data_IF_826680932554
#
_entry.id   IF_826680932554
#
_cell.length_a   1.000
_cell.length_b   1.000
_cell.length_c   1.000
_cell.angle_alpha   90.00
_cell.angle_beta   90.00
_cell.angle_gamma   90.00
#
_symmetry.space_group_name_H-M   'P 1'
#
loop_
_entity.id
_entity.type
_entity.pdbx_description
1 polymer ?
#
# COMPACT_ATOMS: atom_id res chain seq x y z
N UNK A 1 -50.50 16.26 53.87
CA UNK A 1 -49.61 16.68 55.14
C UNK A 1 -48.66 17.07 54.18
N UNK A 2 -48.32 18.58 54.51
CA UNK A 2 -47.79 19.42 54.18
C UNK A 2 -45.77 19.00 54.76
N UNK A 3 -44.71 19.21 53.91
CA UNK A 3 -43.96 19.95 54.02
C UNK A 3 -43.00 20.28 53.28
N UNK A 4 -42.53 21.53 52.57
CA UNK A 4 -42.34 22.83 52.73
C UNK A 4 -40.30 22.73 53.31
N UNK A 5 -39.92 22.96 52.59
CA UNK A 5 -38.52 23.88 53.14
C UNK A 5 -37.25 24.11 51.13
N UNK A 6 -37.92 25.43 51.00
CA UNK A 6 -36.42 26.34 50.32
C UNK A 6 -35.25 25.91 51.31
N UNK A 7 -34.17 25.44 50.69
CA UNK A 7 -32.76 26.39 51.18
C UNK A 7 -32.47 26.90 50.10
N UNK A 8 -32.29 28.03 49.91
CA UNK A 8 -31.40 29.06 48.92
C UNK A 8 -30.01 28.91 49.38
N UNK A 9 -29.37 28.39 48.95
CA UNK A 9 -27.51 28.42 49.32
C UNK A 9 -27.03 30.15 49.16
N UNK A 10 -27.32 30.75 49.46
CA UNK A 10 -26.04 31.81 49.37
C UNK A 10 -24.74 31.23 48.27
N UNK A 11 -24.84 31.87 46.90
CA UNK A 11 -23.60 32.23 46.68
C UNK A 11 -22.94 33.05 46.73
N UNK A 12 -21.77 33.01 47.39
CA UNK A 12 -20.62 34.43 47.75
C UNK A 12 -20.46 35.02 46.55
N UNK A 13 -20.27 36.15 46.30
CA UNK A 13 -19.66 37.00 45.14
C UNK A 13 -18.32 36.50 45.07
N UNK A 14 -18.02 35.94 44.20
CA UNK A 14 -15.81 35.98 43.76
C UNK A 14 -15.31 37.07 43.59
N UNK A 15 -14.89 37.42 44.36
CA UNK A 15 -13.72 39.18 44.46
C UNK A 15 -13.73 39.41 42.78
N UNK A 16 -14.25 40.49 42.45
CA UNK A 16 -13.58 41.20 40.62
C UNK A 16 -12.54 41.27 40.63
N UNK A 17 -11.02 40.45 40.19
CA UNK A 17 -10.27 40.71 39.86
C UNK A 17 -9.91 42.27 39.06
N UNK A 18 -9.39 43.36 39.81
CA UNK A 18 -9.25 44.57 38.95
C UNK A 18 -8.86 44.39 37.54
N UNK A 19 -9.89 44.76 36.46
CA UNK A 19 -9.66 44.54 35.03
C UNK A 19 -8.00 44.67 34.22
N UNK A 20 -7.58 45.88 35.10
CA UNK A 20 -5.88 46.19 34.22
C UNK A 20 -5.20 44.76 34.47
N UNK A 21 -5.00 43.83 35.18
CA UNK A 21 -4.85 42.74 35.37
C UNK A 21 -5.19 41.79 34.09
N UNK A 22 -6.26 41.45 33.97
CA UNK A 22 -6.62 40.83 32.44
C UNK A 22 -6.02 41.03 31.57
N UNK A 23 -5.78 42.20 31.28
CA UNK A 23 -5.33 42.78 30.14
C UNK A 23 -3.70 42.39 29.91
N UNK A 24 -2.96 42.63 30.76
CA UNK A 24 -1.81 42.13 31.09
C UNK A 24 -1.62 40.66 30.68
N UNK A 25 -2.29 39.76 31.41
CA UNK A 25 -2.46 38.14 31.46
C UNK A 25 -2.38 37.67 29.69
N UNK A 26 -3.18 38.46 29.21
CA UNK A 26 -3.93 38.28 27.61
C UNK A 26 -2.72 38.71 27.02
N UNK A 27 -1.97 39.64 26.97
CA UNK A 27 -0.66 40.21 25.97
C UNK A 27 0.54 39.25 26.40
N UNK A 28 0.34 39.17 27.82
CA UNK A 28 1.44 37.76 27.95
C UNK A 28 1.71 36.24 27.40
N UNK A 29 0.26 35.91 27.46
CA UNK A 29 -0.37 34.89 27.01
C UNK A 29 -0.49 34.83 24.96
N UNK A 30 -0.63 35.65 24.53
CA UNK A 30 -0.53 36.26 23.41
C UNK A 30 1.03 35.94 22.80
N UNK A 31 2.22 36.28 23.63
CA UNK A 31 3.46 36.61 23.13
C UNK A 31 4.14 35.55 23.29
N UNK A 32 3.52 34.57 24.13
CA UNK A 32 4.34 33.26 24.32
C UNK A 32 3.66 32.22 23.49
N UNK A 33 2.61 32.14 23.02
CA UNK A 33 1.99 31.62 21.74
C UNK A 33 2.71 31.97 20.55
N UNK A 34 3.07 33.06 20.27
CA UNK A 34 3.87 33.63 19.19
C UNK A 34 4.83 33.73 19.34
N UNK A 35 6.10 33.65 20.26
CA UNK A 35 6.97 32.92 20.96
C UNK A 35 7.11 31.21 20.05
N UNK A 36 6.23 30.60 20.75
CA UNK A 36 5.99 29.13 20.85
C UNK A 36 6.12 28.38 19.31
N UNK A 37 5.08 29.68 18.28
CA UNK A 37 5.24 29.82 16.96
C UNK A 37 5.80 29.71 15.85
N UNK A 38 6.92 30.78 16.62
CA UNK A 38 8.14 30.96 15.83
C UNK A 38 9.10 29.78 16.04
N UNK A 39 9.45 29.19 17.39
CA UNK A 39 10.49 27.74 17.20
C UNK A 39 9.80 26.72 16.55
N UNK A 40 8.27 26.92 16.70
CA UNK A 40 7.88 25.12 15.83
C UNK A 40 7.98 25.51 14.63
N UNK A 41 8.86 26.67 13.74
CA UNK A 41 9.23 26.66 12.41
C UNK A 41 10.72 25.96 11.73
N UNK A 42 11.60 26.47 13.20
CA UNK A 42 13.12 26.38 12.97
C UNK A 42 13.86 24.71 12.71
N UNK A 43 12.65 23.65 12.79
CA UNK A 43 13.09 22.24 13.05
C UNK A 43 12.90 20.99 12.15
N UNK A 44 12.81 22.10 10.47
CA UNK A 44 12.69 21.94 9.49
C UNK A 44 14.00 22.50 8.46
N UNK A 45 14.89 22.56 9.33
CA UNK A 45 16.27 22.67 8.36
C UNK A 45 17.05 20.96 8.23
N UNK A 46 16.32 20.35 7.59
CA UNK A 46 17.03 19.11 6.85
C UNK A 46 18.21 19.56 6.26
N UNK A 47 19.61 19.27 7.23
CA UNK A 47 20.55 18.93 5.67
C UNK A 47 20.76 18.64 4.63
N UNK A 48 20.74 19.28 3.60
CA UNK A 48 20.58 18.58 2.24
C UNK A 48 21.46 17.89 1.55
N UNK A 49 21.69 16.73 2.83
CA UNK A 49 22.44 15.50 2.20
C UNK A 49 21.66 14.45 2.64
N UNK A 50 20.49 14.55 2.57
CA UNK A 50 19.37 12.98 3.21
C UNK A 50 19.66 12.16 1.80
N UNK A 51 20.49 11.35 2.60
CA UNK A 51 20.91 10.07 1.80
C UNK A 51 19.72 9.28 0.82
N UNK A 52 19.32 8.99 -0.71
CA UNK A 52 17.77 8.57 -1.46
C UNK A 52 17.53 8.13 -0.55
N UNK A 53 16.01 7.80 -0.73
CA UNK A 53 15.75 6.56 0.45
C UNK A 53 16.03 5.02 -0.66
N UNK A 54 16.20 4.37 0.06
CA UNK A 54 16.69 2.91 0.25
C UNK A 54 15.81 2.02 1.19
N UNK A 55 15.29 1.37 0.63
CA UNK A 55 14.35 0.08 0.74
C UNK A 55 15.60 -0.79 2.65
N UNK A 56 14.93 -1.22 3.33
CA UNK A 56 15.21 -1.79 4.36
C UNK A 56 16.12 -2.86 4.04
N UNK A 57 16.94 -3.66 4.77
CA UNK A 57 17.25 -4.50 4.55
C UNK A 57 16.61 -5.74 4.39
N UNK A 58 15.58 -5.56 5.98
CA UNK A 58 14.34 -6.56 6.77
C UNK A 58 13.17 -6.61 5.15
N UNK A 59 12.84 -5.30 4.97
CA UNK A 59 12.04 -4.86 3.53
C UNK A 59 12.34 -6.08 2.42
N UNK A 60 14.10 -5.95 1.97
CA UNK A 60 14.44 -6.58 0.78
C UNK A 60 14.42 -8.02 1.30
N UNK A 61 14.54 -8.78 2.26
CA UNK A 61 14.44 -10.14 2.94
C UNK A 61 12.80 -10.88 2.31
N UNK A 62 11.58 -9.91 2.81
CA UNK A 62 10.74 -9.78 2.28
C UNK A 62 10.28 -9.90 1.07
N UNK A 63 10.65 -8.97 -0.13
CA UNK A 63 10.60 -8.98 -1.33
C UNK A 63 11.82 -10.20 -1.96
N UNK A 64 12.56 -10.42 -1.36
CA UNK A 64 13.49 -11.65 -1.89
C UNK A 64 12.66 -13.34 -1.89
N UNK A 65 12.25 -13.43 -0.71
CA UNK A 65 11.36 -14.37 -0.24
C UNK A 65 9.89 -14.67 -1.82
N UNK A 66 9.58 -13.61 -1.73
CA UNK A 66 8.00 -13.64 -2.28
C UNK A 66 8.60 -13.24 -4.43
N UNK A 67 9.60 -12.63 -4.30
CA UNK A 67 9.93 -13.11 -6.03
C UNK A 67 10.72 -14.52 -6.29
N UNK A 68 10.86 -15.16 -5.21
CA UNK A 68 11.35 -16.59 -5.69
C UNK A 68 9.91 -17.34 -6.05
N UNK A 69 8.59 -17.27 -5.43
CA UNK A 69 7.49 -17.53 -5.97
C UNK A 69 6.94 -17.06 -6.86
N UNK A 70 6.89 -15.83 -7.16
CA UNK A 70 6.44 -15.23 -8.94
C UNK A 70 8.00 -15.66 -9.93
N UNK A 71 9.03 -16.00 -9.36
CA UNK A 71 10.03 -16.59 -10.95
C UNK A 71 9.46 -17.81 -11.07
N UNK A 72 9.31 -18.78 -9.82
CA UNK A 72 8.50 -20.14 -9.73
C UNK A 72 7.36 -20.20 -10.72
N UNK A 73 6.46 -19.45 -10.57
CA UNK A 73 5.27 -19.68 -11.61
C UNK A 73 5.40 -19.16 -12.98
N UNK A 74 6.45 -18.15 -12.85
CA UNK A 74 6.84 -17.11 -14.33
C UNK A 74 7.63 -18.41 -15.37
N UNK A 75 8.47 -19.34 -14.66
CA UNK A 75 9.46 -20.54 -14.95
C UNK A 75 7.59 -20.98 -15.58
N UNK A 76 6.58 -21.46 -15.47
CA UNK A 76 5.97 -22.13 -15.85
C UNK A 76 5.17 -21.51 -17.14
N UNK A 77 5.66 -20.22 -18.02
CA UNK A 77 5.21 -19.59 -18.95
C UNK A 77 5.15 -20.92 -19.96
N UNK A 78 6.22 -21.36 -20.38
CA UNK A 78 6.18 -22.60 -21.41
C UNK A 78 5.54 -23.95 -20.90
N UNK A 79 5.34 -24.28 -20.41
CA UNK A 79 3.92 -25.03 -19.90
C UNK A 79 2.42 -24.56 -20.57
N UNK A 80 2.49 -23.43 -19.55
CA UNK A 80 1.00 -23.11 -20.21
C UNK A 80 0.90 -22.40 -21.96
N UNK A 81 2.45 -22.22 -22.48
CA UNK A 81 2.02 -22.21 -23.79
C UNK A 81 1.64 -23.37 -24.77
N UNK A 82 1.70 -24.51 -23.66
CA UNK A 82 1.85 -25.96 -24.50
C UNK A 82 0.72 -26.06 -24.49
N UNK A 83 0.60 -26.09 -23.34
CA UNK A 83 -1.56 -25.92 -22.98
C UNK A 83 -2.56 -25.63 -24.05
N UNK A 84 -1.86 -24.07 -24.11
CA UNK A 84 -2.65 -23.27 -24.79
C UNK A 84 -3.18 -23.53 -26.17
N UNK A 85 -1.78 -23.77 -26.65
CA UNK A 85 -1.65 -24.55 -28.19
C UNK A 85 -2.52 -25.43 -28.35
N UNK A 86 -1.99 -27.01 -27.52
CA UNK A 86 -3.26 -27.79 -27.67
C UNK A 86 -4.55 -27.39 -27.50
N UNK A 87 -5.01 -26.60 -27.17
CA UNK A 87 -6.21 -26.55 -26.45
C UNK A 87 -6.58 -27.29 -25.08
N UNK A 88 -5.66 -27.08 -24.17
CA UNK A 88 -6.24 -28.87 -23.34
C UNK A 88 -6.74 -27.19 -22.24
N UNK A 89 -7.75 -27.21 -22.09
CA UNK A 89 -8.96 -26.26 -21.51
C UNK A 89 -8.65 -26.91 -19.62
N UNK A 90 -8.89 -28.32 -19.70
CA UNK A 90 -8.74 -28.54 -18.19
C UNK A 90 -7.33 -28.20 -17.64
N UNK A 91 -6.15 -28.60 -18.07
CA UNK A 91 -4.95 -28.93 -17.68
C UNK A 91 -4.48 -26.84 -17.84
N UNK A 92 -4.96 -26.25 -18.34
CA UNK A 92 -4.76 -24.68 -18.12
C UNK A 92 -5.29 -24.21 -17.36
N UNK A 93 -6.46 -24.31 -17.34
CA UNK A 93 -7.18 -24.61 -15.87
C UNK A 93 -6.22 -24.44 -14.86
N UNK A 94 -5.89 -26.04 -14.62
CA UNK A 94 -5.49 -26.62 -13.68
C UNK A 94 -3.87 -26.12 -13.17
N UNK A 95 -3.24 -25.32 -13.99
CA UNK A 95 -1.96 -24.42 -13.90
C UNK A 95 -2.26 -23.35 -13.41
N UNK A 96 -3.49 -22.36 -13.65
CA UNK A 96 -3.63 -21.10 -13.45
C UNK A 96 -4.39 -21.60 -11.70
N UNK A 97 -5.17 -22.61 -11.18
CA UNK A 97 -5.56 -22.55 -9.93
C UNK A 97 -4.22 -23.37 -8.86
N UNK A 98 -3.87 -23.75 -9.80
CA UNK A 98 -2.28 -24.69 -8.95
C UNK A 98 -1.36 -23.77 -8.88
N UNK A 99 0.33 -23.90 -9.64
CA UNK A 99 1.49 -22.73 -9.67
C UNK A 99 1.25 -21.66 -9.90
N UNK A 100 0.27 -20.88 -10.45
CA UNK A 100 0.02 -19.80 -10.90
C UNK A 100 -0.90 -18.94 -9.52
N UNK A 101 -1.64 -19.51 -9.09
CA UNK A 101 -2.60 -19.30 -7.72
C UNK A 101 -1.92 -18.34 -7.22
N UNK A 102 -0.78 -18.74 -6.63
CA UNK A 102 -0.07 -17.13 -5.23
C UNK A 102 0.53 -16.20 -5.67
N UNK A 103 0.52 -16.34 -7.20
CA UNK A 103 1.09 -14.90 -7.84
C UNK A 103 0.81 -13.48 -7.60
N UNK A 104 -0.76 -13.61 -7.33
CA UNK A 104 -1.23 -12.16 -6.71
C UNK A 104 -0.82 -11.75 -5.54
N UNK A 105 -0.67 -12.72 -4.16
CA UNK A 105 -0.58 -12.59 -3.24
C UNK A 105 0.89 -12.13 -2.84
N UNK A 106 2.07 -13.04 -3.66
CA UNK A 106 3.32 -12.58 -4.11
C UNK A 106 3.45 -11.40 -4.44
N UNK A 107 3.10 -10.88 -5.52
CA UNK A 107 2.92 -9.24 -6.15
C UNK A 107 2.19 -8.36 -4.90
N UNK A 108 1.20 -8.70 -3.93
CA UNK A 108 1.15 -7.76 -2.73
C UNK A 108 2.01 -7.27 -2.40
N UNK A 109 2.53 -8.48 -1.45
CA UNK A 109 3.60 -8.18 -0.41
C UNK A 109 4.98 -7.51 -1.04
N UNK A 110 5.43 -8.17 -2.11
CA UNK A 110 6.30 -7.19 -2.70
C UNK A 110 5.89 -5.77 -2.87
N UNK A 111 4.71 -5.20 -3.54
CA UNK A 111 4.66 -3.85 -3.79
C UNK A 111 4.54 -2.94 -2.14
N UNK A 112 4.16 -3.94 -1.42
CA UNK A 112 3.84 -3.38 0.01
C UNK A 112 4.77 -2.81 0.63
N UNK A 113 6.16 -3.26 -0.07
CA UNK A 113 7.92 -3.22 0.70
C UNK A 113 8.53 -2.50 0.17
N UNK A 114 8.15 -2.15 -1.51
CA UNK A 114 8.57 -1.44 -2.47
C UNK A 114 8.78 0.33 -1.98
N UNK A 115 9.79 1.27 -2.10
CA UNK A 115 9.25 2.30 -1.93
C UNK A 115 8.09 3.02 -2.25
N UNK A 116 7.64 4.24 -1.56
CA UNK A 116 6.43 4.92 -2.20
C UNK A 116 6.36 4.89 -2.93
N UNK A 117 7.73 5.83 -4.12
CA UNK A 117 7.35 6.32 -5.78
C UNK A 117 6.98 4.84 -6.30
N UNK A 118 7.48 3.98 -6.24
CA UNK A 118 7.26 2.82 -7.22
C UNK A 118 6.00 1.85 -6.75
N UNK A 119 5.38 1.76 -5.80
CA UNK A 119 4.30 1.37 -5.52
C UNK A 119 3.17 1.69 -6.09
N UNK A 120 2.72 2.32 -6.69
CA UNK A 120 1.66 3.15 -7.93
C UNK A 120 1.89 2.03 -9.41
N UNK A 121 2.85 2.06 -9.80
CA UNK A 121 2.96 1.61 -10.72
C UNK A 121 3.75 -0.14 -10.35
N UNK A 122 3.98 -0.17 -9.65
CA UNK A 122 4.16 -2.20 -9.22
C UNK A 122 2.66 -2.66 -8.91
N UNK A 123 1.24 -1.81 -8.42
CA UNK A 123 -0.09 -1.79 -8.05
C UNK A 123 -0.98 -2.32 -9.26
N UNK A 124 -0.37 -1.28 -10.53
CA UNK A 124 -1.29 -0.72 -11.75
C UNK A 124 -0.81 -2.25 -12.47
N UNK A 125 0.46 -2.53 -12.83
CA UNK A 125 0.97 -4.21 -13.26
C UNK A 125 0.67 -4.96 -12.77
N UNK A 126 0.68 -5.73 -11.12
CA UNK A 126 0.08 -6.38 -10.72
C UNK A 126 -1.24 -6.57 -10.86
N UNK A 127 -1.99 -5.47 -10.98
CA UNK A 127 -3.75 -5.66 -11.24
C UNK A 127 -3.80 -6.10 -12.92
N UNK A 128 -2.84 -5.58 -13.96
CA UNK A 128 -2.78 -6.03 -14.94
C UNK A 128 -2.75 -7.73 -15.63
N UNK A 129 -1.23 -8.35 -14.27
CA UNK A 129 -1.19 -9.64 -14.77
C UNK A 129 -2.52 -10.13 -13.96
N UNK A 130 -2.90 -9.47 -12.69
CA UNK A 130 -4.14 -10.80 -12.55
C UNK A 130 -5.26 -10.68 -13.60
N UNK A 131 -5.61 -9.82 -14.11
CA UNK A 131 -6.68 -9.55 -14.92
C UNK A 131 -6.13 -10.85 -16.15
N UNK A 132 -4.91 -10.59 -16.59
CA UNK A 132 -4.84 -11.04 -17.59
C UNK A 132 -4.67 -12.92 -17.23
N UNK A 133 -4.42 -13.07 -15.82
CA UNK A 133 -4.74 -14.85 -15.91
C UNK A 133 -5.88 -15.12 -15.86
N UNK A 134 -7.11 -14.37 -15.34
CA UNK A 134 -8.37 -14.34 -14.93
C UNK A 134 -8.70 -14.40 -16.32
N UNK A 135 -8.37 -13.35 -17.28
CA UNK A 135 -8.87 -13.59 -18.36
C UNK A 135 -8.61 -15.08 -19.34
N UNK A 136 -7.41 -16.08 -19.10
CA UNK A 136 -6.70 -17.06 -19.40
C UNK A 136 -7.56 -18.15 -18.75
N UNK A 137 -8.25 -18.20 -17.66
CA UNK A 137 -8.88 -19.27 -16.85
C UNK A 137 -10.75 -19.01 -17.39
N UNK A 138 -11.38 -17.90 -17.82
CA UNK A 138 -12.29 -17.72 -18.14
C UNK A 138 -12.14 -18.45 -19.87
N UNK A 139 -11.33 -17.57 -20.66
CA UNK A 139 -11.10 -18.49 -21.87
C UNK A 139 -11.21 -20.02 -21.93
N UNK A 140 -10.58 -20.65 -20.64
CA UNK A 140 -10.10 -21.89 -21.17
C UNK A 140 -11.65 -22.39 -20.58
N UNK A 141 -12.48 -21.86 -19.33
CA UNK A 141 -13.55 -22.29 -18.78
C UNK A 141 -14.39 -22.11 -20.07
N UNK A 142 -14.66 -21.13 -21.40
CA UNK A 142 -15.61 -21.19 -22.25
C UNK A 142 -15.06 -22.00 -23.45
N UNK A 143 -14.03 -22.78 -23.26
CA UNK A 143 -13.29 -23.23 -24.75
C UNK A 143 -13.10 -22.49 -26.07
N UNK A 144 -12.85 -20.82 -25.75
CA UNK A 144 -12.80 -20.06 -26.82
C UNK A 144 -10.95 -20.31 -27.13
N UNK A 145 -10.92 -20.74 -28.36
CA UNK A 145 -9.40 -20.72 -28.77
C UNK A 145 -8.55 -19.67 -28.76
N UNK A 146 -9.46 -18.71 -29.64
CA UNK A 146 -9.23 -17.40 -29.83
C UNK A 146 -9.15 -16.67 -28.48
N UNK A 147 -9.58 -16.42 -27.48
CA UNK A 147 -9.55 -15.47 -26.34
C UNK A 147 -8.18 -15.73 -25.66
N UNK A 148 -8.44 -17.56 -25.21
CA UNK A 148 -7.10 -18.14 -25.23
C UNK A 148 -5.62 -17.85 -25.48
N UNK A 149 -5.54 -17.71 -26.57
CA UNK A 149 -4.38 -17.47 -27.17
C UNK A 149 -3.60 -15.78 -27.21
N UNK A 150 -4.83 -14.75 -27.15
CA UNK A 150 -4.48 -13.46 -27.11
C UNK A 150 -4.51 -13.25 -25.33
N UNK A 151 -5.21 -14.07 -24.74
CA UNK A 151 -5.25 -13.62 -23.11
C UNK A 151 -3.47 -14.60 -22.63
N UNK A 152 -3.18 -15.38 -23.22
CA UNK A 152 -1.80 -16.31 -22.70
C UNK A 152 -0.49 -15.22 -23.05
N UNK A 153 -0.52 -14.75 -24.16
CA UNK A 153 0.18 -12.93 -24.64
C UNK A 153 0.41 -12.06 -23.37
N UNK A 154 -1.07 -11.80 -22.88
CA UNK A 154 -1.05 -10.77 -22.08
C UNK A 154 -0.41 -11.03 -20.85
N UNK A 155 -0.74 -12.36 -20.37
CA UNK A 155 -0.29 -13.46 -19.08
C UNK A 155 1.46 -13.08 -19.45
N UNK A 156 1.97 -13.56 -20.87
CA UNK A 156 3.77 -13.20 -20.37
C UNK A 156 4.28 -12.37 -20.54
N UNK A 157 3.25 -11.08 -21.20
CA UNK A 157 3.44 -9.40 -20.94
C UNK A 157 3.86 -9.26 -19.65
N UNK A 158 2.66 -9.50 -19.42
CA UNK A 158 2.46 -8.67 -17.87
C UNK A 158 3.48 -9.40 -16.28
N UNK A 159 4.47 -10.89 -16.82
CA UNK A 159 4.85 -11.31 -16.17
C UNK A 159 6.11 -10.26 -16.46
N UNK A 160 6.71 -10.68 -17.60
CA UNK A 160 7.65 -9.23 -17.91
C UNK A 160 7.95 -7.95 -17.53
N UNK A 161 6.75 -7.32 -17.72
CA UNK A 161 6.60 -5.98 -16.81
C UNK A 161 6.71 -6.01 -16.33
N UNK A 162 6.14 -7.00 -15.00
CA UNK A 162 5.86 -6.50 -13.34
C UNK A 162 7.77 -7.05 -13.04
N UNK A 163 8.24 -7.99 -13.49
CA UNK A 163 9.31 -8.31 -13.11
C UNK A 163 10.40 -7.33 -13.61
N UNK A 164 10.34 -6.48 -14.12
CA UNK A 164 11.01 -4.92 -14.41
C UNK A 164 10.86 -4.06 -12.50
N UNK A 165 9.59 -4.17 -12.09
CA UNK A 165 9.21 -3.34 -11.11
C UNK A 165 10.41 -4.29 -9.28
N UNK A 166 10.84 -5.45 -9.59
CA UNK A 166 10.87 -6.03 -8.36
C UNK A 166 12.83 -5.66 -8.41
N UNK A 167 12.82 -5.02 -7.11
CA UNK A 167 14.53 -5.25 -7.36
C UNK A 167 15.49 -5.88 -7.72
N UNK A 168 16.46 -5.55 -8.41
CA UNK A 168 17.72 -6.47 -9.18
C UNK A 168 17.93 -7.34 -7.86
N UNK A 169 18.65 -6.62 -6.73
CA UNK A 169 18.92 -7.46 -5.42
C UNK A 169 18.02 -8.29 -5.09
N UNK A 170 17.11 -8.55 -5.33
CA UNK A 170 16.02 -9.35 -4.86
C UNK A 170 16.23 -10.26 -5.62
N UNK A 171 16.48 -10.79 -7.33
CA UNK A 171 16.37 -11.69 -8.13
C UNK A 171 17.56 -11.87 -8.33
N UNK A 172 18.77 -11.83 -7.07
CA UNK A 172 19.96 -12.51 -7.33
C UNK A 172 20.35 -13.35 -6.65
#
# INVERSE_FOLDING_TARGET
MLRDRNNAGKLTPLPSLPIPMLSALRRLAAFCLCVCLCFGLAACGGNGNAKPPTISPEDMAVIRRQAEGFTQAQERLPDLAVLVNQRDWTFTRNLIHGPMQEVGREMLYINQRLLPNDRAEANKLATKLKEALADVDEAARLQDGTRLQKSYTSVATGFANYARVIPAEALS
#
